data_IF_355067933499
#
_entry.id   IF_355067933499
#
_cell.length_a   1.000
_cell.length_b   1.000
_cell.length_c   1.000
_cell.angle_alpha   90.00
_cell.angle_beta   90.00
_cell.angle_gamma   90.00
#
_symmetry.space_group_name_H-M   'P 1'
#
loop_
_entity.id
_entity.type
_entity.pdbx_description
1 polymer ?
#
# COMPACT_ATOMS: atom_id res chain seq x y z
N UNK A 1 -14.56 -0.19 -9.48
CA UNK A 1 -15.71 0.08 -9.68
C UNK A 1 -16.91 -0.95 -9.97
N UNK A 2 -18.19 -0.92 -9.75
CA UNK A 2 -19.19 -1.41 -9.64
C UNK A 2 -19.53 -0.76 -10.88
N UNK A 3 -20.85 -1.70 -12.11
CA UNK A 3 -21.56 -1.70 -12.97
C UNK A 3 -22.21 -0.56 -12.97
N UNK A 4 -22.96 0.10 -11.98
CA UNK A 4 -23.61 1.68 -11.22
C UNK A 4 -22.59 2.74 -11.12
N UNK A 5 -21.33 2.35 -11.25
CA UNK A 5 -19.96 3.60 -10.74
C UNK A 5 -19.52 3.45 -9.21
N UNK A 6 -20.45 3.11 -8.74
CA UNK A 6 -19.88 2.57 -7.58
C UNK A 6 -18.30 2.52 -6.84
N UNK A 7 -17.70 2.75 -6.04
CA UNK A 7 -16.16 2.32 -5.46
C UNK A 7 -16.87 1.45 -4.28
N UNK A 8 -16.65 0.37 -4.47
CA UNK A 8 -16.14 -0.75 -3.67
C UNK A 8 -15.04 -0.82 -3.34
N UNK A 9 -14.77 -0.81 -2.04
CA UNK A 9 -12.83 -1.66 -1.54
C UNK A 9 -13.29 -2.51 -0.13
N UNK A 10 -12.09 -3.71 -0.43
CA UNK A 10 -11.83 -4.27 0.63
C UNK A 10 -12.39 -5.71 0.11
N UNK A 11 -13.28 -6.80 1.14
CA UNK A 11 -14.02 -7.88 0.70
C UNK A 11 -15.25 -7.53 0.04
N UNK A 12 -15.84 -7.07 -0.52
CA UNK A 12 -16.73 -6.82 -1.17
C UNK A 12 -16.17 -6.26 -2.85
N UNK A 13 -15.52 -5.25 -2.84
CA UNK A 13 -14.56 -5.19 -4.28
C UNK A 13 -14.04 -6.55 -4.65
N UNK A 14 -13.00 -7.30 -3.58
CA UNK A 14 -12.65 -8.43 -4.23
C UNK A 14 -13.73 -9.65 -4.30
N UNK A 15 -14.81 -9.72 -3.77
CA UNK A 15 -16.10 -10.54 -4.40
C UNK A 15 -16.19 -10.06 -5.82
N UNK A 16 -16.46 -9.10 -6.17
CA UNK A 16 -16.67 -9.20 -7.67
C UNK A 16 -15.91 -9.12 -8.97
N UNK A 17 -14.67 -9.56 -8.47
CA UNK A 17 -13.18 -9.33 -9.45
C UNK A 17 -13.11 -10.65 -10.25
N UNK A 18 -14.48 -11.77 -10.24
CA UNK A 18 -14.68 -12.58 -10.91
C UNK A 18 -15.83 -12.51 -11.22
N UNK A 19 -16.45 -11.33 -11.70
CA UNK A 19 -17.90 -10.86 -12.31
C UNK A 19 -17.29 -9.63 -12.97
N UNK A 20 -16.32 -9.17 -13.12
CA UNK A 20 -15.85 -7.47 -12.94
C UNK A 20 -14.23 -7.19 -13.01
N UNK A 21 -13.57 -8.04 -13.45
CA UNK A 21 -11.80 -8.05 -13.14
C UNK A 21 -11.46 -7.15 -13.66
N UNK A 22 -11.94 -6.28 -15.24
CA UNK A 22 -11.28 -5.03 -15.70
C UNK A 22 -11.66 -3.98 -14.91
N UNK A 23 -12.61 -3.83 -13.65
CA UNK A 23 -12.44 -2.75 -12.97
C UNK A 23 -12.34 -2.81 -11.58
N UNK A 24 -11.70 -4.34 -10.99
CA UNK A 24 -11.41 -4.62 -10.46
C UNK A 24 -9.78 -4.46 -9.56
N UNK A 25 -9.33 -3.38 -9.10
CA UNK A 25 -7.88 -3.54 -9.05
C UNK A 25 -7.28 -4.14 -8.09
N UNK A 26 -6.01 -4.75 -8.14
CA UNK A 26 -5.75 -5.30 -6.55
C UNK A 26 -4.35 -4.91 -7.12
N UNK A 27 -3.30 -5.69 -5.95
CA UNK A 27 -2.03 -5.44 -5.87
C UNK A 27 -1.26 -4.00 -6.56
N UNK A 28 -1.97 -3.18 -6.41
CA UNK A 28 -1.11 -1.75 -6.67
C UNK A 28 -0.36 -1.07 -6.27
N UNK A 29 0.08 -1.61 -5.21
CA UNK A 29 1.27 -1.53 -4.09
C UNK A 29 2.37 -1.54 -5.11
N UNK A 30 2.92 -2.80 -6.00
CA UNK A 30 4.05 -3.05 -6.99
C UNK A 30 3.71 -2.11 -7.98
N UNK A 31 3.28 -1.41 -8.55
CA UNK A 31 3.28 0.08 -9.34
C UNK A 31 3.53 1.55 -8.53
N UNK A 32 3.21 1.65 -7.17
CA UNK A 32 3.78 2.58 -6.81
C UNK A 32 5.05 3.21 -6.74
N UNK A 33 4.97 4.39 -7.31
CA UNK A 33 6.31 5.46 -7.26
C UNK A 33 7.38 4.89 -8.72
N UNK A 34 6.38 3.61 -9.31
CA UNK A 34 7.12 3.33 -10.98
C UNK A 34 6.79 4.11 -12.05
N UNK A 35 7.67 3.98 -12.81
CA UNK A 35 7.73 4.05 -14.10
C UNK A 35 6.86 3.03 -15.19
N UNK A 36 5.92 3.23 -15.87
CA UNK A 36 5.66 2.50 -16.93
C UNK A 36 6.41 1.21 -17.63
N UNK A 37 7.34 1.59 -17.97
CA UNK A 37 9.08 1.37 -18.59
C UNK A 37 9.28 0.27 -17.42
N UNK A 38 9.00 0.38 -16.45
CA UNK A 38 9.97 -0.85 -15.61
C UNK A 38 8.98 -1.35 -14.90
N UNK A 39 7.11 -1.55 -14.96
CA UNK A 39 6.38 -2.57 -14.87
C UNK A 39 5.97 -3.25 -16.19
N UNK A 40 6.43 -3.08 -17.68
CA UNK A 40 6.07 -3.66 -19.08
C UNK A 40 6.01 -5.38 -18.65
N UNK A 41 7.14 -5.57 -18.27
CA UNK A 41 6.80 -7.49 -17.80
C UNK A 41 6.13 -8.00 -16.72
N UNK A 42 5.30 -6.60 -15.87
CA UNK A 42 4.57 -7.13 -14.59
C UNK A 42 3.02 -7.34 -15.45
N UNK A 43 2.85 -6.28 -16.23
CA UNK A 43 1.29 -5.60 -16.81
C UNK A 43 0.50 -6.90 -16.65
N UNK A 44 1.39 -7.73 -17.85
CA UNK A 44 0.30 -8.95 -18.66
C UNK A 44 -0.54 -10.22 -17.28
N UNK A 45 -0.14 -9.79 -16.27
CA UNK A 45 -0.42 -10.45 -15.55
C UNK A 45 -2.03 -10.27 -14.71
N UNK A 46 -2.42 -8.84 -15.12
CA UNK A 46 -3.38 -8.03 -14.52
C UNK A 46 -4.40 -8.36 -15.39
N UNK A 47 -5.42 -8.64 -15.38
CA UNK A 47 -6.45 -8.26 -15.87
C UNK A 47 -7.61 -7.07 -16.61
N UNK A 48 -6.78 -5.97 -15.82
CA UNK A 48 -7.23 -4.31 -16.01
C UNK A 48 -6.16 -3.53 -16.34
N UNK A 49 -6.49 -2.86 -16.98
CA UNK A 49 -5.48 -1.80 -18.05
C UNK A 49 -4.74 -0.94 -17.41
N UNK A 50 -3.57 -1.00 -17.27
CA UNK A 50 -2.33 -0.51 -16.93
C UNK A 50 -1.28 0.54 -18.36
N UNK A 51 -1.43 1.35 -18.21
CA UNK A 51 -0.73 2.16 -19.42
C UNK A 51 0.60 3.26 -18.77
N UNK A 52 0.92 4.27 -19.83
CA UNK A 52 1.56 5.07 -19.55
C UNK A 52 0.85 6.43 -19.58
N UNK A 53 1.26 7.18 -18.24
CA UNK A 53 0.18 8.55 -17.76
C UNK A 53 1.00 9.30 -18.39
N UNK A 54 1.19 10.41 -17.67
CA UNK A 54 1.60 11.42 -17.69
C UNK A 54 3.28 11.56 -17.31
N UNK A 55 4.34 12.00 -17.92
CA UNK A 55 5.56 12.13 -17.77
C UNK A 55 6.10 10.42 -17.69
N UNK A 56 5.45 9.11 -18.21
CA UNK A 56 5.84 8.24 -18.47
C UNK A 56 5.47 7.07 -16.78
N UNK A 57 4.69 8.20 -16.08
CA UNK A 57 4.39 7.02 -14.64
C UNK A 57 3.01 6.43 -14.72
N UNK A 58 3.18 5.11 -13.83
CA UNK A 58 1.98 4.28 -14.17
C UNK A 58 0.72 4.86 -13.84
N UNK A 59 -0.51 4.52 -14.75
CA UNK A 59 -1.46 4.74 -14.39
C UNK A 59 -2.64 3.99 -15.09
N UNK A 60 -3.46 3.79 -14.12
CA UNK A 60 -4.39 2.04 -14.16
C UNK A 60 -5.77 3.10 -14.38
N UNK A 61 -6.42 2.71 -15.86
CA UNK A 61 -8.01 2.53 -16.05
C UNK A 61 -9.03 1.93 -14.81
N UNK A 62 -9.75 2.65 -14.42
CA UNK A 62 -11.02 2.11 -13.65
C UNK A 62 -12.12 2.94 -13.72
N UNK A 63 -13.13 2.47 -14.47
CA UNK A 63 -14.55 2.85 -14.61
C UNK A 63 -14.33 3.79 -15.83
N UNK A 64 -14.53 5.02 -15.71
CA UNK A 64 -14.14 5.93 -16.93
C UNK A 64 -12.71 7.21 -16.71
N UNK A 65 -12.44 6.71 -15.43
CA UNK A 65 -11.56 7.43 -15.96
C UNK A 65 -9.94 6.72 -15.22
N UNK A 66 -9.26 7.04 -14.98
CA UNK A 66 -7.49 7.04 -15.59
C UNK A 66 -6.75 7.08 -13.89
N UNK A 67 -6.51 6.89 -13.26
CA UNK A 67 -5.87 6.96 -12.01
C UNK A 67 -4.29 6.59 -11.72
N UNK A 68 -3.48 6.86 -10.92
CA UNK A 68 -2.08 6.78 -10.67
C UNK A 68 -2.17 6.06 -9.46
N UNK A 69 -1.68 5.18 -8.79
CA UNK A 69 -1.30 4.63 -8.20
C UNK A 69 -1.48 4.66 -6.47
N UNK A 70 -0.74 5.82 -5.88
CA UNK A 70 -1.10 7.32 -5.14
C UNK A 70 -2.80 7.43 -4.97
N UNK A 71 -3.36 7.34 -6.23
CA UNK A 71 -4.82 7.85 -5.82
C UNK A 71 -5.56 6.57 -5.81
N UNK A 72 -5.25 5.04 -6.02
CA UNK A 72 -5.78 4.08 -5.96
C UNK A 72 -5.66 3.59 -4.48
N UNK A 73 -4.47 3.61 -4.31
CA UNK A 73 -3.47 3.21 -2.57
C UNK A 73 -4.30 4.62 -1.46
N UNK A 74 -4.93 5.96 -1.72
CA UNK A 74 -5.66 6.35 -1.09
C UNK A 74 -7.40 6.12 -0.45
N UNK A 75 -7.86 5.92 -2.17
CA UNK A 75 -9.24 4.70 -1.67
C UNK A 75 -8.99 3.83 -0.55
N UNK A 76 -8.17 2.76 -0.68
CA UNK A 76 -7.92 2.09 0.39
C UNK A 76 -8.03 2.39 2.21
N UNK A 77 -6.77 3.71 1.80
CA UNK A 77 -6.10 4.63 3.24
C UNK A 77 -7.78 5.00 3.58
N UNK A 78 -8.57 6.05 2.64
CA UNK A 78 -9.83 6.14 2.91
C UNK A 78 -10.69 5.00 3.73
N UNK A 79 -10.54 3.99 2.90
CA UNK A 79 -12.09 3.13 3.69
C UNK A 79 -11.03 3.23 5.35
N UNK A 80 -9.77 2.71 5.45
CA UNK A 80 -9.21 2.28 6.74
C UNK A 80 -9.65 3.24 7.72
N UNK A 81 -9.24 4.22 7.56
CA UNK A 81 -9.70 6.05 7.91
C UNK A 81 -11.40 5.90 8.67
N UNK A 82 -11.91 5.67 7.41
CA UNK A 82 -13.56 5.75 7.58
C UNK A 82 -13.57 4.50 8.97
N UNK A 83 -13.24 3.40 9.12
CA UNK A 83 -13.22 2.23 9.61
C UNK A 83 -12.89 2.48 11.31
N UNK A 84 -11.59 3.35 11.33
CA UNK A 84 -11.09 3.67 12.90
C UNK A 84 -12.10 4.61 13.44
N UNK A 85 -12.36 5.93 12.58
CA UNK A 85 -13.46 6.44 12.92
C UNK A 85 -14.50 6.21 13.36
N UNK A 86 -15.23 5.24 12.71
CA UNK A 86 -16.07 4.52 13.09
C UNK A 86 -16.21 3.92 14.92
N UNK A 87 -15.33 3.04 14.42
CA UNK A 87 -14.78 2.67 15.85
C UNK A 87 -14.51 2.91 17.02
N UNK A 88 -13.64 4.02 16.49
CA UNK A 88 -13.05 5.26 17.89
C UNK A 88 -14.50 6.27 18.13
N UNK A 89 -15.28 6.36 17.43
CA UNK A 89 -16.27 8.00 17.78
C UNK A 89 -15.63 9.06 17.40
N UNK A 90 -14.39 9.23 17.04
CA UNK A 90 -13.64 10.10 16.19
C UNK A 90 -13.05 10.15 15.21
N UNK A 91 -12.14 11.84 14.80
CA UNK A 91 -12.04 11.56 13.57
C UNK A 91 -10.40 11.22 13.99
N UNK A 92 -9.96 10.68 12.79
CA UNK A 92 -8.86 10.04 12.61
C UNK A 92 -7.93 11.12 11.81
N UNK A 93 -6.86 12.23 11.84
CA UNK A 93 -6.41 12.86 10.92
C UNK A 93 -4.84 12.14 10.62
N UNK A 94 -4.27 11.51 11.73
CA UNK A 94 -3.08 11.35 11.31
C UNK A 94 -2.52 9.80 11.69
N UNK A 95 -2.03 9.30 10.91
CA UNK A 95 -0.93 7.86 10.72
C UNK A 95 0.20 8.17 10.59
N UNK A 96 0.76 6.59 10.72
CA UNK A 96 1.96 5.95 10.55
C UNK A 96 1.46 5.04 9.36
N UNK A 97 2.46 5.27 8.10
CA UNK A 97 1.95 4.43 6.91
C UNK A 97 3.83 3.19 7.15
N UNK A 98 3.08 2.47 7.02
CA UNK A 98 4.20 0.98 6.67
C UNK A 98 4.79 0.37 5.15
N UNK A 99 5.78 0.79 5.17
CA UNK A 99 6.29 -0.12 3.15
C UNK A 99 7.12 -0.96 3.65
N UNK A 100 7.41 -2.19 2.70
CA UNK A 100 8.12 -2.85 2.77
C UNK A 100 10.06 -2.12 2.62
N UNK A 101 10.75 -2.82 3.49
CA UNK A 101 12.61 -2.48 3.48
C UNK A 101 12.93 -2.04 2.32
N UNK A 102 12.45 -3.03 1.31
CA UNK A 102 13.16 -2.17 -0.16
C UNK A 102 12.65 -1.38 -0.93
N UNK A 103 11.95 -0.68 -0.31
CA UNK A 103 10.98 0.51 -1.00
C UNK A 103 12.13 1.70 -1.25
N UNK A 104 12.16 2.18 -2.67
CA UNK A 104 12.81 3.34 -2.88
C UNK A 104 12.51 4.76 -2.18
N UNK A 105 13.06 5.49 -2.43
CA UNK A 105 12.44 6.76 -1.83
C UNK A 105 11.28 7.43 -3.09
N UNK A 106 11.10 6.81 -4.34
CA UNK A 106 10.65 7.54 -5.34
C UNK A 106 9.06 6.29 -4.66
N UNK A 107 8.87 5.41 -4.51
CA UNK A 107 7.82 4.54 -3.76
C UNK A 107 7.41 4.65 -2.25
N UNK A 108 8.46 5.44 -1.28
CA UNK A 108 8.31 5.61 0.26
C UNK A 108 7.39 7.40 -0.05
N UNK A 109 7.54 8.18 -1.16
CA UNK A 109 7.35 9.24 -1.21
C UNK A 109 5.54 8.95 -1.99
N UNK A 110 5.52 8.52 -2.82
CA UNK A 110 4.28 7.82 -3.48
C UNK A 110 2.99 7.47 -2.35
N UNK A 111 3.86 6.36 -1.73
CA UNK A 111 2.97 5.83 -0.06
C UNK A 111 2.35 7.41 0.65
N UNK A 112 3.82 7.98 1.19
CA UNK A 112 3.78 9.30 1.45
C UNK A 112 1.94 10.54 0.80
N UNK A 113 2.24 10.29 -0.46
CA UNK A 113 1.14 10.97 -1.23
C UNK A 113 -0.04 10.61 -1.07
N UNK A 114 -0.09 9.36 -1.20
CA UNK A 114 -1.55 8.55 -1.01
C UNK A 114 -2.40 8.66 0.54
N UNK A 115 -1.81 8.79 1.14
CA UNK A 115 -2.19 8.75 2.99
C UNK A 115 -2.48 10.63 2.80
N UNK A 116 -1.89 11.66 2.11
CA UNK A 116 -2.38 13.22 2.05
C UNK A 116 -3.51 12.82 1.15
N UNK A 117 -3.45 12.35 0.07
CA UNK A 117 -4.98 12.11 -0.81
C UNK A 117 -5.78 11.97 0.06
N UNK A 118 -5.67 11.05 0.94
CA UNK A 118 -6.62 9.81 1.69
C UNK A 118 -7.12 11.52 2.93
N UNK A 119 -6.54 12.32 3.00
CA UNK A 119 -6.92 13.33 4.52
C UNK A 119 -6.27 12.91 5.54
N UNK A 120 -5.05 12.11 5.67
CA UNK A 120 -4.12 11.83 6.45
C UNK A 120 -2.54 12.73 6.64
N UNK A 121 -2.55 13.22 7.98
CA UNK A 121 -1.20 13.47 8.07
C UNK A 121 -0.46 12.43 8.36
N UNK A 122 0.68 12.11 7.64
CA UNK A 122 1.33 11.18 7.87
C UNK A 122 2.76 11.31 8.18
N UNK A 123 2.69 11.04 9.56
CA UNK A 123 3.67 11.55 10.71
C UNK A 123 4.73 10.46 10.40
N UNK A 124 5.14 9.25 9.30
CA UNK A 124 6.24 8.56 9.46
C UNK A 124 6.12 7.40 8.58
N UNK A 125 7.18 7.48 7.59
CA UNK A 125 7.09 6.03 7.21
C UNK A 125 7.98 5.13 7.49
N UNK A 126 7.78 4.00 8.06
CA UNK A 126 8.42 3.37 8.59
C UNK A 126 8.37 1.54 7.76
N UNK A 127 9.59 0.79 7.79
CA UNK A 127 9.84 -0.20 7.11
C UNK A 127 8.80 -1.61 7.84
N UNK A 128 8.34 -2.46 7.09
CA UNK A 128 7.63 -3.23 7.55
C UNK A 128 7.82 -3.83 8.52
N UNK A 129 8.89 -4.77 8.21
CA UNK A 129 10.02 -5.48 9.14
C UNK A 129 10.23 -4.77 10.98
N UNK A 130 10.49 -3.53 10.53
CA UNK A 130 10.25 -3.24 12.00
C UNK A 130 9.57 -2.46 12.63
N UNK A 131 8.20 -2.55 12.00
CA UNK A 131 6.94 -2.38 12.81
C UNK A 131 6.82 -3.51 13.18
N UNK A 132 6.84 -4.08 12.52
CA UNK A 132 6.43 -6.29 12.99
C UNK A 132 7.17 -6.23 14.42
N UNK A 133 8.53 -6.21 14.28
CA UNK A 133 9.67 -6.01 15.30
C UNK A 133 8.83 -5.67 16.83
N UNK A 134 8.58 -4.09 16.63
CA UNK A 134 8.14 -3.11 17.38
C UNK A 134 6.77 -3.38 18.01
N UNK A 135 6.07 -4.32 17.29
CA UNK A 135 4.81 -4.78 17.35
C UNK A 135 4.61 -5.75 18.82
N UNK A 136 5.74 -7.13 18.19
CA UNK A 136 6.15 -7.64 19.62
C UNK A 136 7.09 -7.63 20.63
N UNK A 137 7.30 -6.01 20.36
CA UNK A 137 7.99 -5.63 21.76
C UNK A 137 9.30 -6.21 21.97
N UNK A 138 10.36 -6.23 20.87
CA UNK A 138 11.28 -6.65 20.94
C UNK A 138 12.15 -5.34 21.22
N UNK A 139 11.88 -3.87 20.80
CA UNK A 139 12.16 -2.83 21.45
C UNK A 139 13.11 -3.07 22.79
N UNK A 140 12.36 -3.55 23.69
CA UNK A 140 13.04 -3.66 24.79
C UNK A 140 13.93 -4.62 25.54
N UNK A 141 14.22 -5.65 24.22
CA UNK A 141 15.40 -6.65 24.68
C UNK A 141 16.72 -5.96 24.04
N UNK A 142 17.94 -6.66 24.71
CA UNK A 142 19.19 -6.55 24.43
C UNK A 142 19.56 -6.84 23.18
N UNK A 143 20.87 -6.46 23.08
CA UNK A 143 21.73 -6.83 21.37
C UNK A 143 21.09 -8.29 20.75
N UNK A 144 20.43 -8.30 19.62
CA UNK A 144 19.71 -9.62 19.43
C UNK A 144 19.67 -9.52 17.59
N UNK A 145 19.57 -10.65 17.01
CA UNK A 145 19.46 -11.03 15.73
C UNK A 145 18.60 -11.69 15.23
N UNK A 146 16.91 -10.84 14.40
CA UNK A 146 15.96 -11.50 14.39
C UNK A 146 15.93 -11.85 12.78
N UNK A 147 15.28 -12.72 12.32
CA UNK A 147 14.65 -12.95 11.38
C UNK A 147 12.87 -12.15 11.29
N UNK A 148 12.75 -11.62 10.53
CA UNK A 148 11.16 -11.21 9.82
C UNK A 148 10.73 -12.27 9.21
N UNK A 149 10.16 -13.19 9.17
CA UNK A 149 8.95 -13.93 8.30
C UNK A 149 7.66 -13.44 7.67
N UNK A 150 7.81 -12.28 6.67
CA UNK A 150 6.37 -12.22 6.05
C UNK A 150 5.73 -12.07 5.31
N UNK A 151 4.61 -13.50 5.22
CA UNK A 151 4.22 -14.26 4.44
C UNK A 151 2.58 -13.50 4.41
N UNK A 152 2.87 -12.35 3.30
CA UNK A 152 1.26 -11.62 2.65
C UNK A 152 0.43 -12.61 1.79
N UNK A 153 -0.53 -11.42 1.60
CA UNK A 153 -1.52 -12.27 0.43
C UNK A 153 -1.09 -12.22 -0.96
N UNK A 154 0.18 -11.12 -1.17
CA UNK A 154 0.65 -10.82 -2.42
C UNK A 154 2.29 -11.02 -2.54
N UNK A 155 2.75 -11.07 -1.69
CA UNK A 155 4.58 -11.08 -0.86
C UNK A 155 4.30 -12.19 -0.17
N UNK A 156 6.05 -12.32 -0.24
CA UNK A 156 6.70 -12.81 1.00
C UNK A 156 8.27 -12.43 0.96
N UNK A 157 8.49 -11.96 2.38
CA UNK A 157 9.39 -10.94 2.52
C UNK A 157 9.85 -11.83 3.61
N UNK A 158 11.24 -11.82 3.54
CA UNK A 158 12.18 -11.87 4.49
C UNK A 158 13.44 -11.29 5.09
N UNK A 159 13.44 -10.66 6.54
CA UNK A 159 14.67 -9.35 6.58
C UNK A 159 15.00 -10.05 7.78
N UNK A 160 16.59 -9.65 7.49
CA UNK A 160 17.12 -9.84 8.65
C UNK A 160 17.37 -8.44 9.87
N UNK A 161 17.24 -8.26 10.98
CA UNK A 161 17.33 -6.84 11.83
C UNK A 161 17.85 -7.33 12.75
N UNK A 162 19.22 -6.49 13.00
CA UNK A 162 20.28 -6.09 14.20
C UNK A 162 19.30 -5.35 15.07
N UNK A 163 19.08 -5.56 16.30
CA UNK A 163 18.53 -5.12 17.29
C UNK A 163 19.82 -4.27 18.25
N UNK A 164 20.14 -3.49 18.55
CA UNK A 164 20.52 -2.03 19.57
C UNK A 164 20.78 -1.21 20.01
N UNK A 165 20.42 -0.77 21.24
CA UNK A 165 20.40 0.76 21.87
C UNK A 165 19.04 0.98 21.20
N UNK A 166 18.13 0.50 20.94
CA UNK A 166 16.74 1.17 20.69
C UNK A 166 16.79 1.59 19.01
N UNK A 167 17.40 0.93 18.74
CA UNK A 167 17.74 0.84 16.95
C UNK A 167 17.59 -0.54 16.00
N UNK A 168 17.32 -0.19 15.26
CA UNK A 168 16.85 -1.22 14.38
C UNK A 168 17.61 -0.96 13.27
N UNK A 169 18.38 -1.64 12.64
CA UNK A 169 19.40 -2.07 11.37
C UNK A 169 19.32 -3.55 10.73
#
# INVERSE_FOLDING_TARGET
>A
INKTGERLIGQVAKRQAVTNPIDTIFSVKRFMGRMYSEVTSEIENYPYKVKSGPNGVVSIAMGKKDHTPPEISAMILQKLKQTAEDYLGSKVTQAVVTVPAYFNDAQRQATKDAGKIAGLEVLRIINEPTAASLAYGLDKKTEQKIAVYDLGGGTFDISILEIGDNVFE
#
